data_IF_467631919256
#
_entry.id   IF_467631919256
#
_cell.length_a   1.000
_cell.length_b   1.000
_cell.length_c   1.000
_cell.angle_alpha   90.00
_cell.angle_beta   90.00
_cell.angle_gamma   90.00
#
_symmetry.space_group_name_H-M   'P 1'
#
loop_
_entity.id
_entity.type
_entity.pdbx_description
1 polymer ?
#
# COMPACT_ATOMS: atom_id res chain seq x y z
N UNK A 1 -16.37 -16.22 22.95
CA UNK A 1 -15.44 -16.91 23.25
C UNK A 1 -15.41 -17.76 22.90
N UNK A 2 -13.60 -18.51 22.90
CA UNK A 2 -13.51 -20.04 22.79
C UNK A 2 -14.87 -20.57 21.27
N UNK A 3 -14.48 -20.62 20.14
CA UNK A 3 -14.39 -21.32 19.08
C UNK A 3 -13.48 -21.29 17.63
N UNK A 4 -12.47 -19.66 18.55
CA UNK A 4 -11.57 -19.61 17.19
C UNK A 4 -9.95 -20.43 17.44
N UNK A 5 -10.62 -21.77 18.40
CA UNK A 5 -8.98 -22.47 18.36
C UNK A 5 -9.38 -23.62 17.36
N UNK A 6 -10.31 -24.31 17.19
CA UNK A 6 -10.67 -25.58 16.25
C UNK A 6 -10.31 -25.46 15.12
N UNK A 7 -10.44 -24.83 14.56
CA UNK A 7 -10.00 -24.52 12.92
C UNK A 7 -8.63 -24.56 12.48
N UNK A 8 -8.16 -24.22 14.08
CA UNK A 8 -6.26 -23.67 13.41
C UNK A 8 -5.63 -24.16 14.62
N UNK A 9 -6.38 -25.94 15.17
CA UNK A 9 -4.71 -27.11 15.41
C UNK A 9 -4.45 -27.55 14.36
N UNK A 10 -4.77 -27.70 12.98
CA UNK A 10 -4.01 -28.01 12.00
C UNK A 10 -2.64 -27.47 11.44
N UNK A 11 -2.36 -26.85 11.62
CA UNK A 11 -1.23 -26.02 11.42
C UNK A 11 0.18 -26.22 12.97
N UNK A 12 -0.68 -26.94 14.25
CA UNK A 12 0.07 -27.28 15.00
C UNK A 12 0.23 -29.20 14.90
N UNK A 13 0.78 -29.53 14.00
CA UNK A 13 1.56 -31.10 14.09
C UNK A 13 1.30 -31.35 15.33
N UNK A 14 0.52 -32.18 15.73
CA UNK A 14 0.67 -33.29 16.99
C UNK A 14 1.65 -32.94 17.50
N UNK A 15 1.76 -33.09 18.78
CA UNK A 15 2.57 -32.67 20.04
C UNK A 15 4.05 -33.67 20.10
N UNK A 16 4.21 -34.42 18.78
CA UNK A 16 4.62 -35.69 19.18
C UNK A 16 5.38 -35.47 17.64
N UNK A 17 5.49 -34.60 16.54
CA UNK A 17 6.24 -34.51 15.41
C UNK A 17 7.84 -33.82 16.47
N UNK A 18 8.93 -34.60 16.61
CA UNK A 18 10.09 -34.05 17.21
C UNK A 18 10.65 -33.01 15.74
N UNK A 19 10.67 -31.56 16.39
CA UNK A 19 11.28 -30.74 15.64
C UNK A 19 12.28 -30.61 15.66
N UNK A 20 13.49 -30.25 14.66
CA UNK A 20 14.42 -30.35 14.44
C UNK A 20 14.88 -29.48 15.65
N UNK A 21 16.63 -29.31 15.89
CA UNK A 21 16.96 -28.61 16.95
C UNK A 21 17.08 -26.93 17.01
N UNK A 22 16.03 -26.12 16.59
CA UNK A 22 15.76 -24.86 15.86
C UNK A 22 15.54 -23.99 17.23
N UNK A 23 15.66 -23.17 17.58
CA UNK A 23 15.48 -22.26 18.58
C UNK A 23 13.72 -22.02 17.90
N UNK A 24 13.52 -21.25 18.87
CA UNK A 24 11.93 -20.39 19.01
C UNK A 24 12.03 -19.50 17.67
N UNK A 25 13.20 -18.81 17.95
CA UNK A 25 13.64 -17.20 16.97
C UNK A 25 13.22 -18.10 15.23
N UNK A 26 14.32 -19.34 15.28
CA UNK A 26 14.83 -19.69 13.83
C UNK A 26 13.31 -20.39 13.31
N UNK A 27 12.32 -20.91 14.49
CA UNK A 27 10.79 -21.11 13.97
C UNK A 27 9.95 -19.92 13.38
N UNK A 28 10.09 -18.57 14.03
CA UNK A 28 9.20 -17.79 13.90
C UNK A 28 10.23 -16.78 12.60
N UNK A 29 11.48 -16.80 12.26
CA UNK A 29 12.02 -16.75 11.40
C UNK A 29 11.71 -17.73 10.43
N UNK A 30 11.63 -18.66 10.25
CA UNK A 30 10.80 -19.77 9.28
C UNK A 30 9.06 -18.90 8.92
N UNK A 31 8.77 -19.05 9.75
CA UNK A 31 7.01 -18.90 9.74
C UNK A 31 6.84 -17.10 9.18
N UNK A 32 7.50 -16.37 9.58
CA UNK A 32 7.41 -14.94 9.12
C UNK A 32 7.17 -14.91 7.35
N UNK A 33 6.53 -13.49 7.24
CA UNK A 33 6.40 -12.98 5.53
C UNK A 33 7.49 -12.13 5.42
N UNK A 34 8.70 -12.24 5.17
CA UNK A 34 10.10 -11.03 4.95
C UNK A 34 9.66 -10.11 4.08
N UNK A 35 9.11 -10.33 3.01
CA UNK A 35 9.49 -9.54 1.66
C UNK A 35 7.59 -10.10 0.65
N UNK A 36 7.38 -8.55 0.43
CA UNK A 36 6.11 -8.95 0.19
C UNK A 36 6.20 -9.62 -1.45
N UNK A 37 7.13 -10.23 -1.95
CA UNK A 37 7.71 -11.28 -2.92
C UNK A 37 7.09 -12.78 -2.51
N UNK A 38 7.57 -12.87 -1.50
CA UNK A 38 7.45 -14.10 0.12
C UNK A 38 5.89 -14.08 0.04
N UNK A 39 5.29 -12.84 0.46
CA UNK A 39 3.56 -12.79 0.54
C UNK A 39 2.89 -13.12 -0.77
N UNK A 40 3.17 -12.51 -2.10
CA UNK A 40 2.61 -13.01 -3.06
C UNK A 40 3.03 -14.81 -3.60
N UNK A 41 4.28 -15.38 -2.93
CA UNK A 41 4.66 -16.75 -3.65
C UNK A 41 3.68 -17.33 -2.28
N UNK A 42 3.51 -17.28 -1.74
CA UNK A 42 2.69 -18.00 -0.57
C UNK A 42 1.14 -18.06 -1.07
N UNK A 43 0.72 -16.50 -1.31
CA UNK A 43 -0.67 -16.44 -1.98
C UNK A 43 -1.24 -17.20 -3.05
N UNK A 44 0.07 -17.45 -4.02
CA UNK A 44 -0.45 -18.19 -5.31
C UNK A 44 0.45 -19.44 -5.27
N UNK A 45 0.30 -19.89 -3.58
CA UNK A 45 0.70 -21.54 -3.20
C UNK A 45 2.47 -21.79 -4.62
N UNK A 46 3.23 -20.91 -4.51
CA UNK A 46 4.58 -21.22 -4.95
C UNK A 46 5.65 -21.56 -4.15
N UNK A 47 6.52 -22.27 -4.24
CA UNK A 47 7.67 -23.24 -3.44
C UNK A 47 8.23 -21.40 -2.78
N UNK A 48 8.42 -21.72 -1.24
CA UNK A 48 8.85 -20.63 -0.94
C UNK A 48 9.85 -21.40 0.05
N UNK A 49 10.96 -20.65 0.99
CA UNK A 49 11.56 -21.18 2.03
C UNK A 49 10.68 -22.37 3.29
N UNK A 50 9.79 -21.60 3.65
CA UNK A 50 8.89 -22.36 4.37
C UNK A 50 8.14 -23.63 3.95
N UNK A 51 7.81 -23.51 2.64
CA UNK A 51 6.61 -24.44 2.13
C UNK A 51 7.68 -26.02 1.93
N UNK A 52 8.93 -25.44 1.49
CA UNK A 52 10.47 -26.38 1.36
C UNK A 52 10.70 -27.03 2.47
N UNK A 53 10.70 -26.20 3.49
CA UNK A 53 10.98 -27.26 4.56
C UNK A 53 10.35 -27.81 5.14
N UNK A 54 8.30 -27.54 5.22
CA UNK A 54 7.67 -28.29 5.26
C UNK A 54 7.37 -29.59 4.64
N UNK A 55 7.80 -29.51 3.61
CA UNK A 55 7.98 -30.81 2.89
C UNK A 55 9.00 -31.60 3.21
N UNK A 56 9.94 -31.15 3.39
CA UNK A 56 11.51 -32.13 3.83
C UNK A 56 10.89 -32.94 5.37
N UNK A 57 10.00 -31.82 6.25
CA UNK A 57 9.86 -32.44 7.92
C UNK A 57 8.80 -33.63 7.50
N UNK A 58 7.76 -33.50 6.66
CA UNK A 58 7.06 -34.78 6.33
C UNK A 58 6.36 -34.38 5.11
N UNK A 59 6.28 -35.14 4.18
CA UNK A 59 5.85 -34.75 2.84
C UNK A 59 4.61 -35.44 2.94
N UNK A 60 3.90 -35.89 3.88
CA UNK A 60 2.16 -35.94 3.50
C UNK A 60 1.94 -34.44 4.34
N UNK A 61 2.17 -33.64 4.86
CA UNK A 61 2.19 -32.39 5.19
C UNK A 61 2.21 -31.06 4.19
N UNK A 62 1.68 -31.74 3.21
CA UNK A 62 1.49 -30.53 1.74
C UNK A 62 0.34 -29.58 2.43
N UNK A 63 0.88 -28.29 2.91
CA UNK A 63 0.22 -27.27 3.63
C UNK A 63 -1.07 -27.17 2.31
N UNK A 64 -1.90 -26.96 2.46
CA UNK A 64 -3.49 -26.74 1.26
C UNK A 64 -3.26 -25.15 0.72
N UNK A 65 -3.36 -24.56 -0.47
CA UNK A 65 -3.25 -23.20 -0.22
C UNK A 65 -4.51 -22.47 0.03
N UNK A 66 -5.48 -23.18 0.81
CA UNK A 66 -6.11 -22.40 1.83
C UNK A 66 -5.42 -22.04 3.13
N UNK A 67 -4.77 -22.84 3.27
CA UNK A 67 -4.02 -22.61 4.71
C UNK A 67 -2.89 -21.57 4.79
N UNK A 68 -1.99 -21.93 3.30
CA UNK A 68 -1.78 -20.64 2.54
C UNK A 68 -2.52 -19.31 3.10
N UNK A 69 -3.63 -19.12 2.14
CA UNK A 69 -3.96 -17.64 2.54
C UNK A 69 -3.98 -17.46 3.91
N UNK A 70 -4.54 -18.23 4.82
CA UNK A 70 -5.44 -17.75 6.35
C UNK A 70 -3.84 -17.88 6.79
N UNK A 71 -2.76 -18.17 6.75
CA UNK A 71 -1.80 -17.87 7.70
C UNK A 71 -1.40 -16.16 7.02
N UNK A 72 -1.75 -15.63 5.61
CA UNK A 72 -1.55 -14.40 5.63
C UNK A 72 -2.12 -13.53 6.16
N UNK A 73 -3.12 -13.51 6.56
CA UNK A 73 -3.90 -12.39 7.50
C UNK A 73 -3.73 -12.44 8.64
N UNK A 74 -3.31 -10.83 9.41
CA UNK A 74 -2.73 -10.44 10.75
C UNK A 74 -3.73 -11.76 11.67
N UNK A 75 -3.26 -12.10 12.64
CA UNK A 75 -4.15 -12.80 13.70
C UNK A 75 -4.00 -12.53 15.16
N UNK A 76 -3.48 -11.03 14.71
CA UNK A 76 -3.87 -9.86 16.43
C UNK A 76 -4.25 -9.03 16.10
N UNK A 77 -4.76 -8.53 16.93
CA UNK A 77 -5.70 -6.78 17.01
C UNK A 77 -6.54 -6.62 16.30
N UNK A 78 -6.93 -7.56 15.03
CA UNK A 78 -8.04 -7.37 14.39
C UNK A 78 -9.01 -8.58 14.74
N UNK A 79 -10.47 -7.81 14.59
CA UNK A 79 -11.83 -8.76 14.07
C UNK A 79 -11.98 -8.63 13.01
N UNK A 80 -11.65 -9.84 12.16
CA UNK A 80 -12.02 -10.36 11.15
C UNK A 80 -13.60 -10.91 10.65
N UNK A 81 -14.21 -10.42 9.89
CA UNK A 81 -15.23 -10.83 9.71
C UNK A 81 -15.25 -12.35 8.79
N UNK A 82 -15.41 -13.50 9.40
CA UNK A 82 -15.05 -14.87 9.20
C UNK A 82 -15.93 -15.08 8.07
N UNK A 83 -17.17 -14.45 7.39
CA UNK A 83 -17.46 -14.68 6.30
C UNK A 83 -16.98 -14.31 4.97
N UNK A 84 -16.59 -13.23 5.40
CA UNK A 84 -15.82 -12.49 3.92
C UNK A 84 -14.30 -13.12 4.02
N UNK A 85 -13.80 -13.02 5.38
CA UNK A 85 -12.72 -13.88 5.10
C UNK A 85 -12.86 -15.28 4.32
N UNK A 86 -14.10 -16.20 5.09
CA UNK A 86 -14.17 -17.70 4.08
C UNK A 86 -14.53 -17.44 2.54
N UNK A 87 -15.23 -16.57 2.38
CA UNK A 87 -15.82 -16.24 0.57
C UNK A 87 -14.51 -15.90 0.03
N UNK A 88 -14.04 -14.92 0.97
CA UNK A 88 -12.09 -14.42 -0.06
C UNK A 88 -11.52 -15.50 -0.44
N UNK A 89 -11.05 -16.33 0.67
CA UNK A 89 -10.24 -18.02 0.73
C UNK A 89 -10.49 -19.01 -0.09
N UNK A 90 -12.31 -19.02 -0.54
CA UNK A 90 -12.97 -20.19 -1.58
C UNK A 90 -13.09 -19.60 -2.51
N UNK A 91 -12.94 -18.17 -3.01
CA UNK A 91 -12.94 -17.70 -4.50
C UNK A 91 -11.17 -17.68 -4.87
N UNK A 92 -10.90 -17.51 -4.13
CA UNK A 92 -8.87 -17.58 -4.34
C UNK A 92 -8.81 -18.63 -4.61
N UNK A 93 -8.85 -19.65 -3.81
CA UNK A 93 -8.75 -21.24 -3.96
C UNK A 93 -9.78 -21.75 -4.98
N UNK A 94 -10.24 -21.31 -5.51
CA UNK A 94 -11.60 -22.18 -6.61
C UNK A 94 -10.89 -23.09 -7.68
N UNK A 95 -11.54 -24.13 -7.50
CA UNK A 95 -10.71 -25.17 -8.23
C UNK A 95 -10.78 -24.93 -9.78
N UNK A 96 -11.71 -24.13 -10.31
CA UNK A 96 -11.96 -23.89 -12.20
C UNK A 96 -11.15 -22.80 -12.55
N UNK A 97 -11.27 -21.56 -11.72
CA UNK A 97 -11.00 -20.30 -11.52
C UNK A 97 -10.28 -19.36 -10.34
N UNK A 98 -8.82 -20.15 -9.86
CA UNK A 98 -8.36 -19.60 -9.31
C UNK A 98 -7.72 -18.19 -9.21
N UNK A 99 -7.62 -17.25 -8.37
CA UNK A 99 -7.31 -15.47 -8.26
C UNK A 99 -6.27 -15.98 -8.05
N UNK A 100 -4.89 -15.44 -8.99
CA UNK A 100 -3.57 -15.66 -8.15
C UNK A 100 -2.88 -13.91 -8.58
N UNK A 101 -2.10 -13.57 -7.43
CA UNK A 101 -1.52 -12.16 -7.72
C UNK A 101 -0.31 -11.86 -8.45
N UNK A 102 -0.34 -11.06 -9.65
CA UNK A 102 0.96 -10.82 -10.42
C UNK A 102 1.60 -9.79 -9.94
N UNK A 103 3.06 -9.98 -10.32
CA UNK A 103 3.50 -8.56 -9.54
C UNK A 103 3.81 -7.85 -10.86
N UNK A 104 3.14 -8.34 -12.14
CA UNK A 104 3.53 -7.37 -13.34
C UNK A 104 1.51 -6.90 -13.48
N UNK A 105 0.72 -6.97 -12.93
CA UNK A 105 -0.19 -6.15 -12.96
C UNK A 105 -0.16 -4.73 -12.43
N UNK A 106 -0.70 -3.92 -12.84
CA UNK A 106 -1.13 -2.54 -12.74
C UNK A 106 -2.30 -2.14 -11.66
N UNK A 107 -2.96 -3.72 -11.01
CA UNK A 107 -4.04 -2.95 -9.93
C UNK A 107 -3.55 -3.62 -8.51
N UNK A 108 -1.99 -3.41 -8.13
CA UNK A 108 -1.52 -3.06 -7.13
C UNK A 108 -0.85 -1.79 -7.05
N UNK A 109 -0.38 -1.63 -5.38
CA UNK A 109 0.11 -0.36 -5.36
C UNK A 109 0.57 -0.17 -4.01
N UNK A 110 1.77 0.73 -4.00
CA UNK A 110 2.57 0.70 -3.00
C UNK A 110 2.20 2.71 -2.19
N UNK A 111 1.55 2.51 -1.16
CA UNK A 111 1.57 3.79 -0.51
C UNK A 111 2.56 3.97 0.49
N UNK A 112 3.49 4.90 0.23
CA UNK A 112 5.02 4.97 1.29
C UNK A 112 4.47 6.44 2.29
N UNK A 113 4.83 6.56 3.44
CA UNK A 113 4.92 7.43 4.34
C UNK A 113 6.33 7.49 4.33
N UNK A 114 6.75 9.03 4.07
CA UNK A 114 8.31 9.22 3.82
C UNK A 114 8.95 10.48 4.18
N UNK A 115 9.61 10.15 5.22
CA UNK A 115 10.72 11.38 5.72
C UNK A 115 11.30 12.37 5.08
N UNK A 116 11.48 13.39 4.83
CA UNK A 116 12.31 14.47 3.78
C UNK A 116 12.12 15.22 4.68
N UNK A 117 13.29 16.26 3.52
CA UNK A 117 13.73 17.64 4.07
C UNK A 117 13.23 18.28 3.05
N UNK A 118 12.81 19.60 3.79
CA UNK A 118 11.90 20.55 3.13
C UNK A 118 12.33 22.07 3.95
N UNK A 119 13.14 23.28 3.23
CA UNK A 119 13.31 24.18 3.89
C UNK A 119 13.80 24.07 5.24
N UNK A 120 14.72 23.23 5.28
CA UNK A 120 15.67 22.88 6.73
C UNK A 120 14.60 22.46 8.11
N UNK A 121 13.34 21.95 7.13
CA UNK A 121 12.44 21.54 8.34
C UNK A 121 12.51 19.82 7.93
N UNK A 122 12.41 19.02 8.94
CA UNK A 122 11.41 17.18 8.42
C UNK A 122 9.82 17.79 8.14
N UNK A 123 9.56 16.61 7.24
CA UNK A 123 8.18 16.59 6.87
C UNK A 123 8.01 15.38 6.16
N UNK A 124 6.80 15.18 6.52
CA UNK A 124 6.23 14.01 5.57
C UNK A 124 5.81 13.98 5.00
N UNK A 125 6.06 13.21 3.84
CA UNK A 125 5.21 13.00 2.20
C UNK A 125 4.70 11.98 1.88
N UNK A 126 3.53 11.67 1.49
CA UNK A 126 2.79 10.54 0.89
C UNK A 126 3.03 10.11 -0.26
N UNK A 127 3.94 9.37 -0.58
CA UNK A 127 4.54 8.73 -2.14
C UNK A 127 3.31 7.79 -2.37
N UNK A 128 2.66 7.42 -3.65
CA UNK A 128 1.60 6.19 -4.38
C UNK A 128 2.65 6.04 -5.15
N UNK A 129 3.43 4.35 -5.40
CA UNK A 129 3.94 4.34 -6.28
C UNK A 129 2.80 3.11 -6.95
N UNK A 130 3.22 2.69 -8.12
CA UNK A 130 2.72 2.08 -8.99
C UNK A 130 3.55 1.22 -10.28
N UNK A 131 3.01 0.05 -10.34
CA UNK A 131 3.69 -0.62 -11.11
C UNK A 131 3.63 -0.41 -12.76
N UNK A 132 4.76 -0.38 -13.88
CA UNK A 132 4.55 0.03 -14.89
C UNK A 132 5.10 -0.95 -15.68
N UNK A 133 4.39 -1.32 -17.03
CA UNK A 133 5.36 -2.30 -17.54
C UNK A 133 6.15 -1.61 -18.87
N UNK A 134 7.12 -2.22 -18.75
CA UNK A 134 8.14 -1.72 -19.69
C UNK A 134 8.42 -2.71 -21.43
N UNK A 135 8.79 -2.17 -22.32
CA UNK A 135 9.00 -3.24 -23.62
C UNK A 135 10.15 -4.21 -23.05
N UNK A 136 9.67 -5.77 -23.35
CA UNK A 136 10.75 -6.62 -23.45
C UNK A 136 10.48 -7.17 -21.78
N UNK A 137 9.04 -7.41 -21.53
CA UNK A 137 8.61 -8.28 -20.29
C UNK A 137 9.63 -7.46 -18.99
N UNK A 138 9.91 -6.48 -18.70
CA UNK A 138 10.17 -5.96 -17.76
C UNK A 138 8.74 -5.21 -17.10
N UNK A 139 8.74 -4.55 -15.60
CA UNK A 139 8.37 -3.72 -15.36
C UNK A 139 9.42 -3.04 -13.96
N UNK A 140 8.88 -2.03 -13.96
CA UNK A 140 9.38 -0.66 -12.86
C UNK A 140 7.99 -0.47 -11.90
N UNK A 141 8.51 0.16 -10.52
CA UNK A 141 7.76 1.00 -10.27
C UNK A 141 8.22 2.53 -10.56
N UNK A 142 6.65 3.08 -10.48
CA UNK A 142 6.71 4.45 -10.83
C UNK A 142 6.11 5.30 -9.51
N UNK A 143 6.68 6.44 -9.55
CA UNK A 143 5.66 7.37 -8.51
C UNK A 143 4.65 8.50 -9.06
N UNK A 144 3.20 7.48 -8.99
CA UNK A 144 2.13 7.99 -10.06
C UNK A 144 1.20 9.07 -8.72
N UNK A 145 2.04 9.46 -7.62
CA UNK A 145 1.21 10.11 -6.80
C UNK A 145 2.00 10.91 -5.89
N UNK A 146 1.98 12.10 -5.25
CA UNK A 146 2.78 12.64 -3.62
C UNK A 146 1.67 13.81 -3.29
N UNK A 147 1.75 13.20 -2.17
CA UNK A 147 0.54 14.14 -1.29
C UNK A 147 1.43 14.76 0.16
N UNK A 148 1.23 16.07 0.48
CA UNK A 148 1.69 16.42 1.21
C UNK A 148 1.27 17.95 1.72
N UNK A 149 0.60 18.70 2.82
CA UNK A 149 0.61 20.34 3.12
C UNK A 149 0.79 20.87 2.29
N UNK A 150 2.61 20.51 2.51
CA UNK A 150 3.20 21.90 1.47
C UNK A 150 3.39 21.75 0.32
N UNK A 151 2.93 20.98 -0.42
CA UNK A 151 2.91 20.32 -1.85
C UNK A 151 1.39 21.20 -2.75
N UNK A 152 0.62 21.35 -1.80
CA UNK A 152 -0.60 22.52 -2.50
C UNK A 152 -0.57 23.78 -2.05
N UNK A 153 -1.97 24.75 -2.70
CA UNK A 153 -1.75 25.77 -2.49
C UNK A 153 -3.05 26.43 -1.41
N UNK A 154 -2.60 26.78 -0.45
CA UNK A 154 -3.89 27.15 0.95
C UNK A 154 -4.46 27.93 0.60
N UNK A 155 -5.91 28.01 1.02
CA UNK A 155 -6.55 28.73 0.78
C UNK A 155 -6.22 30.18 1.12
N UNK A 156 -6.74 31.55 0.65
CA UNK A 156 -6.50 33.06 0.67
C UNK A 156 -7.13 33.16 2.25
N UNK A 157 -6.54 33.74 2.80
CA UNK A 157 -7.05 34.70 4.04
C UNK A 157 -7.70 35.40 3.86
N UNK A 158 -7.71 36.55 3.20
CA UNK A 158 -8.51 37.85 2.33
C UNK A 158 -9.20 36.98 0.87
N UNK A 159 -10.46 36.91 0.58
CA UNK A 159 -10.92 37.11 -0.55
C UNK A 159 -11.18 38.22 -1.29
N UNK A 160 -10.86 38.97 -0.53
CA UNK A 160 -11.46 40.49 -1.75
C UNK A 160 -10.37 40.31 -2.33
N UNK A 161 -8.84 40.49 -2.22
CA UNK A 161 -7.90 40.91 -3.06
C UNK A 161 -7.84 40.27 -4.44
N UNK A 162 -7.87 41.04 -5.64
CA UNK A 162 -7.74 40.28 -7.07
C UNK A 162 -7.25 41.51 -8.29
N UNK A 163 -6.83 40.62 -8.94
CA UNK A 163 -6.40 41.80 -10.44
C UNK A 163 -8.16 42.12 -11.09
N UNK A 164 -8.58 43.22 -11.25
CA UNK A 164 -9.71 43.29 -12.15
C UNK A 164 -9.59 43.65 -13.01
N UNK A 165 -10.34 43.51 -14.40
CA UNK A 165 -10.65 43.51 -15.93
C UNK A 165 -9.94 44.79 -16.14
N UNK A 166 -10.02 45.73 -15.39
CA UNK A 166 -9.20 47.45 -15.18
C UNK A 166 -8.31 47.46 -15.16
N UNK A 167 -7.17 46.29 -14.67
CA UNK A 167 -5.74 46.42 -14.70
C UNK A 167 -4.94 46.29 -16.50
N UNK A 168 -5.68 46.02 -16.83
CA UNK A 168 -5.10 45.93 -18.56
C UNK A 168 -4.85 47.57 -18.89
N UNK A 169 -5.33 48.60 -18.20
CA UNK A 169 -5.07 49.35 -18.96
C UNK A 169 -3.68 50.26 -17.96
N UNK A 170 -3.16 49.43 -16.90
CA UNK A 170 -2.42 49.99 -16.35
C UNK A 170 -1.08 49.12 -17.07
N UNK A 171 -1.10 48.10 -17.88
CA UNK A 171 -0.10 47.14 -18.25
C UNK A 171 -0.13 46.04 -16.98
N UNK A 172 -0.92 45.95 -16.09
CA UNK A 172 -0.77 44.71 -15.10
C UNK A 172 0.24 45.27 -14.24
N UNK A 173 0.31 46.75 -13.37
CA UNK A 173 1.55 47.04 -13.03
C UNK A 173 1.21 46.61 -11.42
N UNK A 174 0.01 46.73 -10.84
CA UNK A 174 -0.54 45.61 -9.67
C UNK A 174 0.21 43.84 -9.46
N UNK A 175 0.24 43.80 -10.60
CA UNK A 175 0.83 42.32 -11.17
C UNK A 175 1.92 41.77 -9.85
N UNK A 176 3.08 42.83 -9.73
CA UNK A 176 3.88 42.83 -8.72
C UNK A 176 3.29 42.58 -7.17
N UNK A 177 1.96 43.23 -7.08
CA UNK A 177 1.77 43.44 -6.03
C UNK A 177 0.96 42.20 -5.24
N UNK A 178 0.20 41.54 -6.51
CA UNK A 178 -0.38 40.22 -6.42
C UNK A 178 0.62 38.91 -5.88
N UNK A 179 1.72 38.71 -6.58
CA UNK A 179 2.89 38.04 -7.12
C UNK A 179 3.69 37.62 -5.18
N UNK A 180 3.59 39.13 -4.67
CA UNK A 180 3.88 39.07 -3.57
C UNK A 180 2.94 38.68 -2.17
N UNK A 181 1.89 39.17 -2.15
CA UNK A 181 0.70 38.74 -1.28
C UNK A 181 0.57 37.13 -1.67
N UNK A 182 1.60 36.18 -0.73
CA UNK A 182 1.79 34.84 -0.72
C UNK A 182 0.87 34.00 0.16
N UNK A 183 -0.16 35.30 0.90
CA UNK A 183 -1.31 34.52 2.10
C UNK A 183 -2.46 34.56 1.08
N UNK A 184 -2.79 35.11 -0.21
CA UNK A 184 -3.50 35.31 -0.63
C UNK A 184 -3.56 34.81 -2.18
N UNK A 185 -2.36 34.22 -2.82
CA UNK A 185 -2.18 33.67 -3.85
C UNK A 185 -3.22 33.00 -4.86
N UNK A 186 -4.04 32.07 -3.79
CA UNK A 186 -4.75 31.57 -4.91
C UNK A 186 -6.07 31.95 -5.53
N UNK A 187 -6.05 33.58 -4.88
CA UNK A 187 -7.49 34.72 -5.87
C UNK A 187 -6.76 34.79 -6.56
N UNK A 188 -6.06 34.68 -7.07
CA UNK A 188 -5.25 35.21 -8.64
C UNK A 188 -5.20 34.08 -9.31
N UNK A 189 -5.85 32.89 -9.22
CA UNK A 189 -5.93 31.76 -9.74
C UNK A 189 -7.50 31.34 -10.15
N UNK A 190 -7.69 30.70 -11.12
CA UNK A 190 -9.18 30.67 -11.54
C UNK A 190 -9.60 29.51 -10.42
N UNK A 191 -10.68 29.68 -10.25
CA UNK A 191 -11.85 29.26 -9.25
C UNK A 191 -11.38 27.60 -9.24
N UNK A 192 -11.85 26.68 -10.54
CA UNK A 192 -10.79 25.57 -10.70
C UNK A 192 -9.36 24.90 -10.72
N UNK A 193 -9.28 25.98 -10.12
CA UNK A 193 -7.68 25.63 -10.18
C UNK A 193 -7.51 24.36 -8.99
N UNK A 194 -6.95 23.33 -10.01
CA UNK A 194 -6.49 22.11 -8.53
C UNK A 194 -4.53 21.90 -8.75
N UNK A 195 -3.69 22.09 -7.96
CA UNK A 195 -2.35 21.70 -8.09
C UNK A 195 -2.41 20.17 -8.42
N UNK A 196 -1.27 20.19 -9.32
CA UNK A 196 -0.78 18.91 -9.39
C UNK A 196 0.51 18.78 -8.80
N UNK A 197 0.07 18.02 -7.63
CA UNK A 197 0.99 17.87 -6.47
C UNK A 197 2.02 17.16 -6.51
N UNK A 198 2.19 16.32 -7.88
CA UNK A 198 3.50 15.48 -8.26
C UNK A 198 3.97 16.17 -9.20
N UNK A 199 3.28 17.48 -9.77
CA UNK A 199 4.73 18.28 -10.52
C UNK A 199 5.43 18.85 -9.35
N UNK A 200 4.76 19.79 -8.68
CA UNK A 200 5.18 20.66 -7.25
C UNK A 200 6.51 19.56 -6.86
N UNK A 201 6.19 18.45 -5.96
CA UNK A 201 7.29 17.27 -5.27
C UNK A 201 8.62 17.23 -6.76
N UNK A 202 7.88 16.63 -7.54
CA UNK A 202 9.15 16.76 -8.44
C UNK A 202 9.99 17.85 -9.26
N UNK A 203 9.47 19.23 -9.27
CA UNK A 203 10.24 20.42 -9.19
C UNK A 203 11.04 20.28 -7.57
N UNK A 204 10.18 20.52 -6.85
CA UNK A 204 11.23 20.69 -5.50
C UNK A 204 12.20 19.42 -5.43
N UNK A 205 12.02 18.16 -5.53
CA UNK A 205 13.12 17.21 -5.61
C UNK A 205 13.95 17.52 -6.71
N UNK A 206 13.52 17.84 -7.87
CA UNK A 206 15.12 18.29 -9.24
C UNK A 206 15.07 19.22 -8.62
N UNK A 207 14.77 20.54 -8.28
CA UNK A 207 15.46 21.53 -7.51
C UNK A 207 16.44 21.08 -6.23
N UNK A 208 16.32 20.58 -5.74
CA UNK A 208 17.11 20.45 -4.42
C UNK A 208 16.38 20.77 -3.33
N UNK A 209 15.40 21.62 -3.31
CA UNK A 209 14.72 22.13 -2.40
C UNK A 209 14.06 21.40 -1.58
N UNK A 210 13.48 20.27 -2.12
CA UNK A 210 13.03 19.01 -0.97
C UNK A 210 13.97 17.75 -1.19
N UNK A 211 14.92 17.46 -0.05
CA UNK A 211 15.95 15.84 0.29
C UNK A 211 15.36 14.72 0.42
N UNK A 212 15.03 13.78 0.22
CA UNK A 212 14.71 12.31 0.17
C UNK A 212 15.50 11.90 1.71
N UNK A 213 14.83 11.14 2.98
CA UNK A 213 15.60 10.85 3.85
C UNK A 213 15.43 9.35 3.85
N UNK A 214 14.00 8.76 4.60
CA UNK A 214 13.87 7.55 4.57
C UNK A 214 12.31 7.46 4.14
N UNK A 215 11.82 5.98 4.18
CA UNK A 215 10.65 5.63 4.08
C UNK A 215 10.95 5.00 5.36
N UNK A 216 9.61 5.42 5.98
CA UNK A 216 8.94 5.17 7.61
C UNK A 216 7.97 4.29 7.44
N UNK A 217 7.04 3.64 6.31
CA UNK A 217 6.35 2.75 6.36
C UNK A 217 5.78 2.94 5.24
N UNK A 218 5.13 1.66 4.64
CA UNK A 218 4.85 1.03 3.40
C UNK A 218 3.10 0.38 3.61
N UNK A 219 2.14 0.54 3.14
CA UNK A 219 0.75 -0.48 2.66
C UNK A 219 1.13 -0.70 1.69
N UNK A 220 1.13 -1.71 1.17
CA UNK A 220 0.51 -2.43 -0.14
C UNK A 220 -0.91 -2.66 -0.28
N UNK A 221 -1.67 -2.07 -1.43
CA UNK A 221 -2.72 -2.13 -1.84
C UNK A 221 -3.37 -3.00 -3.02
N UNK A 222 -3.99 -3.95 -2.59
CA UNK A 222 -3.82 -5.37 -4.00
C UNK A 222 -5.42 -4.84 -4.38
N UNK A 223 -5.93 -4.75 -5.70
CA UNK A 223 -7.12 -4.82 -6.65
C UNK A 223 -7.07 -6.13 -7.30
N UNK A 224 -6.52 -6.45 -7.34
CA UNK A 224 -6.79 -7.37 -8.41
C UNK A 224 -7.06 -8.70 -8.55
N UNK A 225 -8.16 -9.11 -7.43
CA UNK A 225 -8.80 -10.55 -6.72
C UNK A 225 -9.88 -9.62 -7.48
N UNK A 226 -11.01 -10.22 -8.04
CA UNK A 226 -12.34 -9.88 -8.49
C UNK A 226 -13.07 -9.85 -7.07
N UNK A 227 -13.98 -8.66 -7.39
CA UNK A 227 -15.18 -8.65 -5.86
C UNK A 227 -14.34 -8.12 -4.59
N UNK A 228 -12.83 -7.96 -4.56
CA UNK A 228 -11.97 -7.69 -3.78
C UNK A 228 -11.08 -6.36 -3.73
N UNK A 229 -10.69 -5.49 -2.38
CA UNK A 229 -9.75 -5.11 -2.42
C UNK A 229 -8.89 -5.66 -0.92
N UNK A 230 -7.87 -5.72 -0.85
CA UNK A 230 -7.13 -5.77 0.53
C UNK A 230 -5.86 -5.43 0.60
N UNK A 231 -5.49 -4.73 2.01
CA UNK A 231 -4.13 -4.15 2.22
C UNK A 231 -3.44 -4.71 3.00
N UNK A 232 -1.88 -4.66 3.02
CA UNK A 232 -0.61 -5.81 3.38
C UNK A 232 -0.09 -5.07 4.35
N UNK A 233 0.14 -4.56 5.47
CA UNK A 233 1.16 -4.08 6.37
C UNK A 233 2.26 -5.25 6.83
N UNK A 234 3.35 -4.28 7.25
CA UNK A 234 4.37 -4.99 7.84
C UNK A 234 4.23 -4.93 9.10
N UNK A 235 3.89 -5.75 10.04
CA UNK A 235 3.52 -6.68 11.23
C UNK A 235 4.93 -7.12 11.95
N UNK A 236 6.19 -6.04 12.95
CA UNK A 236 7.52 -6.60 13.57
C UNK A 236 7.25 -7.11 14.92
N UNK A 237 6.84 -8.38 15.07
CA UNK A 237 6.33 -8.83 16.25
C UNK A 237 7.65 -10.32 16.46
N UNK A 238 7.77 -10.85 17.73
CA UNK A 238 8.60 -12.35 17.83
C UNK A 238 7.66 -13.33 17.80
N UNK A 239 6.50 -13.27 16.85
CA UNK A 239 5.18 -15.03 16.46
C UNK A 239 5.33 -15.12 15.18
N UNK A 240 4.93 -16.24 15.35
CA UNK A 240 4.98 -17.41 13.71
C UNK A 240 4.01 -16.31 12.19
N UNK A 241 3.09 -15.44 12.96
CA UNK A 241 2.46 -14.42 12.19
C UNK A 241 3.04 -13.09 12.35
N UNK A 242 4.28 -13.12 11.42
CA UNK A 242 4.22 -11.59 11.26
C UNK A 242 5.21 -11.41 10.06
N UNK A 243 5.79 -9.89 9.52
CA UNK A 243 6.38 -9.85 8.33
C UNK A 243 4.76 -8.70 8.08
N UNK A 244 4.76 -9.50 6.30
CA UNK A 244 3.82 -8.50 5.34
C UNK A 244 2.31 -9.75 5.46
N UNK A 245 1.36 -8.73 6.33
CA UNK A 245 -0.13 -9.68 6.37
C UNK A 245 -0.73 -8.79 5.94
N UNK A 246 -2.32 -9.14 5.67
CA UNK A 246 -3.39 -8.66 5.19
C UNK A 246 -4.00 -8.06 6.21
N UNK A 247 -3.81 -6.59 5.86
CA UNK A 247 -4.18 -5.88 7.36
C UNK A 247 -5.74 -5.26 7.12
N UNK A 248 -6.25 -5.59 5.66
CA UNK A 248 -7.88 -4.91 5.86
C UNK A 248 -8.46 -5.93 4.79
N UNK A 249 -9.60 -5.96 4.72
CA UNK A 249 -10.04 -7.23 3.83
C UNK A 249 -11.72 -6.73 3.40
N UNK A 250 -12.01 -6.01 1.69
CA UNK A 250 -12.90 -5.47 1.68
C UNK A 250 -13.74 -6.19 0.80
N UNK A 251 -15.31 -6.65 0.56
CA UNK A 251 -16.05 -6.54 -0.73
C UNK A 251 -15.87 -5.28 -1.91
N UNK A 252 -15.74 -5.36 -3.11
CA UNK A 252 -15.43 -4.22 -3.87
C UNK A 252 -15.85 -4.62 -5.19
N UNK A 253 -16.97 -4.11 -5.77
CA UNK A 253 -17.38 -4.45 -7.26
C UNK A 253 -16.41 -3.18 -8.22
N UNK A 254 -16.35 -3.55 -9.63
CA UNK A 254 -15.53 -2.27 -10.44
C UNK A 254 -15.59 -0.95 -9.90
N UNK A 255 -17.15 -1.00 -9.75
CA UNK A 255 -17.51 0.76 -9.42
C UNK A 255 -16.48 1.29 -8.04
N UNK A 256 -16.61 0.47 -7.07
CA UNK A 256 -15.97 0.70 -5.68
C UNK A 256 -14.50 0.47 -5.86
N UNK A 257 -13.86 -0.34 -6.93
CA UNK A 257 -12.72 -0.28 -7.04
C UNK A 257 -12.19 1.00 -7.64
N UNK A 258 -13.10 1.37 -8.64
CA UNK A 258 -12.26 3.26 -9.22
C UNK A 258 -12.65 3.87 -8.44
N UNK A 259 -13.58 3.88 -7.49
CA UNK A 259 -13.91 5.31 -6.12
C UNK A 259 -12.62 5.25 -5.27
N UNK A 260 -12.35 3.84 -4.83
CA UNK A 260 -11.16 3.40 -4.31
C UNK A 260 -9.92 4.24 -4.72
N UNK A 261 -9.38 4.05 -6.23
CA UNK A 261 -8.28 4.83 -6.94
C UNK A 261 -8.52 5.96 -6.65
N UNK A 262 -9.24 6.71 -6.43
CA UNK A 262 -9.77 8.28 -6.58
C UNK A 262 -9.68 8.87 -5.18
N UNK A 263 -10.57 8.12 -4.38
CA UNK A 263 -10.49 8.69 -3.29
C UNK A 263 -9.37 8.56 -2.13
N UNK A 264 -8.87 7.15 -2.46
CA UNK A 264 -8.19 6.74 -0.77
C UNK A 264 -6.55 6.52 -1.88
N UNK A 265 -6.03 5.88 -2.90
CA UNK A 265 -5.04 5.97 -3.92
C UNK A 265 -4.16 7.51 -4.51
N UNK A 266 -5.74 8.55 -4.22
CA UNK A 266 -5.33 10.50 -4.94
C UNK A 266 -5.32 9.39 -6.63
N UNK A 267 -5.71 8.88 -7.14
CA UNK A 267 -4.89 8.47 -8.40
C UNK A 267 -5.95 9.27 -9.31
N UNK A 268 -5.44 10.69 -10.35
CA UNK A 268 -6.00 11.05 -11.05
C UNK A 268 -6.89 10.41 -12.27
#
# INVERSE_FOLDING_TARGET
>A
MVWGWALWAGIVVSAQAQWPSMSEEEINFLFSVKQVDEFMERFNHQPTLFTSWMNRMDSSLQVSRQRMILSLFNQEDQAWNLNQVRSFVEQVDDSLRPAHLDYYDHDWYADLECLVQYQGKPRTVHLLLRVQAEPINASRWVIAGAQADFLTVPASVDSTTSLTPFSHGTDFMNLTRALHDRQNIRNYLPQEFEVNTLSVFTFLSATGQLEFKQVNRIVYHFLQVEGWIFTVDHFNRPSRNSGWLISSLQPADAAAKQRYRHEVLSLQ
#
